data_IF_800421942301
#
_entry.id   IF_800421942301
#
_cell.length_a   1.000
_cell.length_b   1.000
_cell.length_c   1.000
_cell.angle_alpha   90.00
_cell.angle_beta   90.00
_cell.angle_gamma   90.00
#
_symmetry.space_group_name_H-M   'P 1'
#
loop_
_entity.id
_entity.type
_entity.pdbx_description
1 polymer ?
#
# COMPACT_ATOMS: atom_id res chain seq x y z
N UNK A 1 -31.33 -7.10 0.22
CA UNK A 1 -29.99 -7.82 -0.17
C UNK A 1 -30.60 -9.00 -1.02
N UNK A 2 -30.62 -9.18 -2.81
CA UNK A 2 -31.05 -9.63 -3.58
C UNK A 2 -29.81 -10.70 -3.46
N UNK A 3 -29.86 -11.74 -3.20
CA UNK A 3 -28.78 -13.16 -3.50
C UNK A 3 -29.00 -13.72 -4.25
N UNK A 4 -28.04 -14.00 -5.48
CA UNK A 4 -28.60 -15.10 -6.50
C UNK A 4 -28.08 -16.34 -6.02
N UNK A 5 -29.46 -17.08 -6.45
CA UNK A 5 -29.63 -18.27 -5.86
C UNK A 5 -28.47 -19.63 -6.20
N UNK A 6 -28.17 -19.53 -7.71
CA UNK A 6 -26.86 -20.14 -7.99
C UNK A 6 -25.68 -19.07 -7.76
N UNK A 7 -24.59 -19.94 -7.98
CA UNK A 7 -23.33 -19.16 -7.85
C UNK A 7 -22.79 -18.78 -9.32
N UNK A 8 -23.96 -19.00 -10.30
CA UNK A 8 -24.17 -18.37 -11.64
C UNK A 8 -23.70 -16.67 -11.61
N UNK A 9 -22.71 -16.05 -11.83
CA UNK A 9 -22.82 -14.86 -11.57
C UNK A 9 -21.55 -14.31 -12.66
N UNK A 10 -22.09 -13.36 -13.21
CA UNK A 10 -21.48 -12.80 -14.59
C UNK A 10 -20.67 -11.59 -13.99
N UNK A 11 -19.70 -10.96 -14.13
CA UNK A 11 -19.37 -9.73 -14.38
C UNK A 11 -18.46 -8.82 -15.29
N UNK A 12 -19.44 -7.97 -15.71
CA UNK A 12 -19.23 -6.76 -16.50
C UNK A 12 -18.18 -5.89 -16.22
N UNK A 13 -16.76 -6.19 -16.32
CA UNK A 13 -16.08 -5.36 -16.10
C UNK A 13 -15.96 -3.70 -16.98
N UNK A 14 -16.48 -3.79 -18.16
CA UNK A 14 -17.00 -2.62 -19.04
C UNK A 14 -17.98 -1.83 -18.12
N UNK A 15 -18.96 -1.96 -17.65
CA UNK A 15 -20.06 -1.10 -16.97
C UNK A 15 -20.06 -1.15 -15.24
N UNK A 16 -18.48 -2.43 -14.94
CA UNK A 16 -18.36 -2.29 -13.50
C UNK A 16 -19.63 -2.98 -12.70
N UNK A 17 -20.48 -3.80 -13.28
CA UNK A 17 -21.57 -4.60 -12.85
C UNK A 17 -21.34 -5.75 -12.39
N UNK A 18 -22.02 -6.43 -10.95
CA UNK A 18 -21.82 -7.64 -11.03
C UNK A 18 -23.67 -8.36 -11.15
N UNK A 19 -23.89 -9.63 -11.88
CA UNK A 19 -24.99 -9.41 -12.22
C UNK A 19 -25.16 -11.12 -12.23
N UNK A 20 -26.13 -11.48 -11.66
CA UNK A 20 -26.89 -13.14 -11.56
C UNK A 20 -27.20 -13.42 -12.88
N UNK A 21 -27.06 -14.43 -13.09
CA UNK A 21 -27.10 -14.75 -15.02
C UNK A 21 -28.48 -15.26 -14.81
N UNK A 22 -29.09 -16.00 -13.90
CA UNK A 22 -30.38 -16.60 -13.35
C UNK A 22 -31.95 -15.63 -13.53
N UNK A 23 -31.32 -14.21 -13.27
CA UNK A 23 -33.00 -13.70 -12.64
C UNK A 23 -32.44 -12.25 -13.69
N UNK A 24 -31.35 -11.40 -14.17
CA UNK A 24 -30.63 -10.57 -14.91
C UNK A 24 -30.16 -9.25 -14.18
N UNK A 25 -30.70 -9.64 -13.06
CA UNK A 25 -30.03 -8.87 -11.54
C UNK A 25 -29.14 -8.28 -11.34
N UNK A 26 -28.95 -7.05 -11.16
CA UNK A 26 -27.52 -6.57 -11.16
C UNK A 26 -27.58 -6.74 -9.12
N UNK A 27 -27.02 -7.48 -8.55
CA UNK A 27 -26.21 -7.72 -7.41
C UNK A 27 -25.52 -7.09 -6.77
N UNK A 28 -24.11 -6.23 -7.60
CA UNK A 28 -23.83 -5.81 -7.32
C UNK A 28 -22.71 -4.91 -7.64
N UNK A 29 -21.85 -3.81 -7.52
CA UNK A 29 -20.92 -2.99 -8.53
C UNK A 29 -19.43 -3.82 -8.29
N UNK A 30 -18.91 -4.06 -9.02
CA UNK A 30 -17.14 -3.70 -9.29
C UNK A 30 -16.27 -2.96 -9.14
N UNK A 31 -15.89 -2.53 -7.55
CA UNK A 31 -14.87 -1.40 -7.43
C UNK A 31 -13.52 -2.20 -7.38
N UNK A 32 -13.07 -0.96 -8.27
CA UNK A 32 -11.47 -1.24 -8.85
C UNK A 32 -11.10 -1.26 -7.27
N UNK A 33 -10.10 -1.88 -6.56
CA UNK A 33 -9.39 -1.39 -5.62
C UNK A 33 -7.63 -1.98 -5.73
N UNK A 34 -7.51 -1.68 -7.52
CA UNK A 34 -6.37 -1.26 -7.48
C UNK A 34 -5.90 0.04 -7.16
N UNK A 35 -4.17 0.25 -7.52
CA UNK A 35 -3.76 1.37 -7.06
C UNK A 35 -4.29 2.39 -8.44
N UNK A 36 -5.29 3.25 -8.43
CA UNK A 36 -5.75 4.20 -9.09
C UNK A 36 -4.63 5.62 -9.14
N UNK A 37 -3.44 5.07 -9.62
CA UNK A 37 -2.38 5.88 -9.80
C UNK A 37 -2.99 6.19 -11.29
N UNK A 38 -3.83 7.02 -11.65
CA UNK A 38 -4.48 7.82 -12.55
C UNK A 38 -3.43 9.29 -13.01
N UNK A 39 -2.18 9.06 -13.60
CA UNK A 39 -1.77 10.17 -14.00
C UNK A 39 -2.58 10.66 -15.19
N UNK A 40 -3.21 11.95 -15.30
CA UNK A 40 -3.98 12.57 -16.57
C UNK A 40 -2.77 13.55 -17.79
N UNK A 41 -1.31 13.50 -17.19
CA UNK A 41 -0.45 14.25 -17.99
C UNK A 41 0.49 13.69 -18.59
N UNK A 42 1.15 14.05 -19.78
CA UNK A 42 2.30 13.47 -19.80
C UNK A 42 3.68 13.81 -19.33
N UNK A 43 3.74 14.96 -17.94
CA UNK A 43 4.71 14.82 -17.44
C UNK A 43 5.48 13.65 -16.42
N UNK A 44 6.85 13.20 -16.66
CA UNK A 44 7.42 12.48 -15.47
C UNK A 44 7.18 12.90 -14.06
N UNK A 45 7.28 14.17 -14.31
CA UNK A 45 6.93 14.88 -12.80
C UNK A 45 5.74 14.66 -12.01
N UNK A 46 4.70 14.59 -12.67
CA UNK A 46 3.08 14.45 -11.93
C UNK A 46 3.18 13.43 -11.34
N UNK A 47 3.76 12.82 -10.65
CA UNK A 47 3.44 12.13 -9.24
C UNK A 47 2.05 12.19 -8.70
N UNK A 48 1.15 11.64 -8.86
CA UNK A 48 0.27 12.01 -8.46
C UNK A 48 0.27 11.89 -6.62
N UNK A 49 -0.29 12.79 -6.02
CA UNK A 49 -0.30 12.33 -4.62
C UNK A 49 -0.70 11.14 -3.82
N UNK A 50 -0.52 10.14 -3.75
CA UNK A 50 -0.79 9.18 -3.62
C UNK A 50 -0.40 8.55 -1.82
N UNK A 51 1.16 9.29 -1.96
CA UNK A 51 1.66 8.34 -0.72
C UNK A 51 2.55 6.80 -1.51
N UNK A 52 3.49 6.63 -0.48
CA UNK A 52 3.48 4.51 -0.26
C UNK A 52 2.38 4.24 0.09
N UNK A 53 1.79 3.11 -0.65
CA UNK A 53 0.80 2.30 0.17
C UNK A 53 1.27 1.73 1.51
N UNK A 54 0.68 1.36 2.44
CA UNK A 54 0.56 0.65 4.08
C UNK A 54 1.10 -0.58 3.48
N UNK A 55 2.80 -0.62 4.34
CA UNK A 55 3.64 -1.58 4.63
C UNK A 55 3.40 -2.92 5.91
N UNK A 56 2.56 -3.81 6.01
CA UNK A 56 2.81 -3.90 7.66
C UNK A 56 4.16 -4.95 7.99
N UNK A 57 5.17 -5.30 6.97
CA UNK A 57 6.24 -5.68 7.48
C UNK A 57 6.95 -4.81 7.75
N UNK A 58 6.87 -3.40 8.17
CA UNK A 58 7.33 -1.92 8.81
C UNK A 58 6.36 -2.08 10.47
N UNK A 59 7.35 -1.57 10.97
CA UNK A 59 7.05 -1.46 12.52
C UNK A 59 6.16 0.23 12.72
N UNK A 60 5.95 0.72 11.15
CA UNK A 60 4.64 1.93 11.95
C UNK A 60 4.15 2.17 10.56
N UNK A 61 3.96 0.52 9.85
CA UNK A 61 3.64 0.45 8.47
C UNK A 61 3.23 1.27 7.45
N UNK A 62 4.38 2.00 7.42
CA UNK A 62 5.32 3.16 6.49
C UNK A 62 4.39 4.70 6.30
N UNK A 63 3.77 4.71 7.54
CA UNK A 63 2.99 6.01 7.62
C UNK A 63 4.75 7.16 7.97
N UNK A 64 5.66 6.69 8.47
CA UNK A 64 6.72 7.78 8.75
C UNK A 64 7.48 8.40 7.44
N UNK A 65 8.00 9.33 7.29
CA UNK A 65 8.08 10.40 5.96
C UNK A 65 9.87 10.01 6.66
N UNK A 66 10.84 10.19 5.42
CA UNK A 66 12.34 10.41 5.52
C UNK A 66 12.32 12.20 4.94
N UNK A 67 13.19 12.58 5.74
CA UNK A 67 13.84 14.12 5.74
C UNK A 67 15.00 14.11 5.18
N UNK A 68 15.07 14.20 4.02
CA UNK A 68 16.14 13.85 2.82
C UNK A 68 17.34 14.81 3.05
N UNK A 69 18.23 14.66 3.05
CA UNK A 69 19.46 15.76 3.44
C UNK A 69 20.51 16.66 2.24
N UNK A 70 19.35 16.57 1.16
CA UNK A 70 19.58 17.00 -0.03
C UNK A 70 19.87 18.71 0.41
N UNK A 71 19.11 19.68 1.29
CA UNK A 71 19.37 21.08 1.54
C UNK A 71 20.82 21.42 2.46
N UNK A 72 21.41 21.83 2.17
CA UNK A 72 23.05 22.64 2.05
C UNK A 72 22.69 23.41 4.26
N UNK A 73 21.24 22.90 4.70
CA UNK A 73 20.98 23.43 5.80
C UNK A 73 22.08 22.17 7.28
N UNK A 74 22.99 23.17 8.33
CA UNK A 74 23.08 22.23 9.55
C UNK A 74 21.87 21.33 9.93
N UNK A 75 20.62 22.37 9.53
CA UNK A 75 19.37 22.14 10.29
C UNK A 75 18.57 20.69 9.46
N UNK A 76 19.17 20.31 8.45
CA UNK A 76 18.23 19.37 7.80
C UNK A 76 19.06 18.14 8.27
N UNK A 77 20.52 17.70 8.42
CA UNK A 77 20.76 17.15 9.27
C UNK A 77 20.74 16.64 10.40
N UNK A 78 20.52 17.75 11.92
CA UNK A 78 20.01 17.58 12.51
C UNK A 78 18.22 17.20 13.03
N UNK A 79 17.29 17.61 11.86
CA UNK A 79 16.20 17.15 12.02
C UNK A 79 15.71 15.65 11.29
N UNK A 80 16.74 15.05 10.20
CA UNK A 80 16.65 13.73 9.70
C UNK A 80 17.59 12.42 11.10
N UNK A 81 18.28 13.36 12.09
CA UNK A 81 18.65 12.48 13.30
C UNK A 81 17.51 12.40 13.65
N UNK A 82 16.87 13.67 14.16
CA UNK A 82 15.62 13.67 15.74
C UNK A 82 14.72 12.53 15.13
N UNK A 83 14.54 12.91 13.50
CA UNK A 83 12.97 12.07 13.21
C UNK A 83 13.27 10.55 12.92
N UNK A 84 14.71 10.14 12.98
CA UNK A 84 15.00 8.80 13.04
C UNK A 84 15.03 8.24 14.35
N UNK A 85 15.56 9.27 15.29
CA UNK A 85 15.05 8.48 16.81
C UNK A 85 13.63 8.38 17.09
N UNK A 86 13.11 9.74 16.75
CA UNK A 86 11.59 9.70 17.44
C UNK A 86 10.67 8.18 16.86
N UNK A 87 11.12 8.09 15.02
CA UNK A 87 10.23 6.80 14.68
C UNK A 87 10.80 5.40 15.40
N UNK A 88 12.02 5.47 15.95
CA UNK A 88 12.13 3.68 16.47
C UNK A 88 11.81 3.78 17.48
N UNK A 89 11.83 4.93 18.78
CA UNK A 89 11.15 5.17 20.02
C UNK A 89 9.58 4.39 20.77
N UNK A 90 10.15 3.50 21.59
CA UNK A 90 9.46 3.17 22.10
C UNK A 90 9.36 1.46 21.59
N UNK A 91 9.76 1.51 20.18
CA UNK A 91 9.54 -0.07 18.89
C UNK A 91 10.85 -0.41 18.99
N UNK A 92 12.08 -0.26 19.19
CA UNK A 92 13.25 -0.99 19.31
C UNK A 92 13.44 -2.08 19.03
N UNK A 93 12.38 -2.93 19.95
CA UNK A 93 12.37 -4.24 19.89
C UNK A 93 11.84 -5.37 18.80
N UNK A 94 10.83 -4.65 18.42
CA UNK A 94 9.91 -4.72 17.38
C UNK A 94 10.70 -4.45 15.39
N UNK A 95 11.14 -3.46 16.35
CA UNK A 95 11.84 -2.68 14.75
C UNK A 95 12.99 -3.85 14.45
N UNK A 96 13.64 -4.55 15.31
CA UNK A 96 14.83 -5.30 15.30
C UNK A 96 14.32 -6.97 15.33
N UNK A 97 13.51 -7.28 15.53
CA UNK A 97 12.63 -8.90 15.21
C UNK A 97 12.13 -8.59 13.85
N UNK A 98 11.67 -7.61 13.48
CA UNK A 98 11.14 -7.34 12.32
C UNK A 98 12.10 -7.25 11.06
N UNK A 99 13.68 -6.85 11.45
CA UNK A 99 14.71 -7.09 10.42
C UNK A 99 15.47 -8.70 10.42
N UNK A 100 15.44 -9.07 11.76
CA UNK A 100 15.93 -10.70 11.82
C UNK A 100 15.30 -11.62 10.74
N UNK A 101 13.72 -11.09 10.73
CA UNK A 101 12.70 -12.08 10.01
C UNK A 101 12.92 -11.39 8.52
N UNK A 102 12.79 -10.37 8.54
CA UNK A 102 13.30 -9.85 6.95
C UNK A 102 14.39 -10.76 6.20
N UNK A 103 15.71 -10.78 7.47
CA UNK A 103 17.02 -11.42 6.78
C UNK A 103 16.82 -12.80 6.46
N UNK A 104 16.08 -13.20 7.57
CA UNK A 104 15.96 -15.10 7.06
C UNK A 104 14.67 -15.22 6.04
N UNK A 105 14.00 -14.40 6.17
CA UNK A 105 12.67 -14.99 4.41
C UNK A 105 13.77 -14.79 3.16
N UNK A 106 14.93 -13.26 3.46
CA UNK A 106 15.84 -13.37 2.53
C UNK A 106 16.75 -14.54 2.25
N UNK A 107 17.43 -15.45 3.12
CA UNK A 107 18.03 -16.14 3.52
C UNK A 107 17.06 -17.74 2.81
N UNK A 108 15.93 -18.18 2.76
CA UNK A 108 15.11 -18.85 2.30
C UNK A 108 14.84 -18.10 0.88
N UNK A 109 14.87 -17.51 0.22
CA UNK A 109 14.69 -16.57 -1.04
C UNK A 109 13.06 -16.62 -1.13
N UNK A 110 12.49 -16.49 -0.04
CA UNK A 110 10.83 -16.25 0.05
C UNK A 110 10.80 -15.08 -0.95
N UNK A 111 9.28 -14.45 -1.68
CA UNK A 111 8.75 -13.16 -2.52
C UNK A 111 8.61 -12.66 -0.96
N UNK A 112 9.05 -11.05 -1.73
CA UNK A 112 8.66 -9.96 -0.84
C UNK A 112 7.36 -9.54 -0.11
N UNK A 113 6.49 -10.36 -0.79
CA UNK A 113 4.99 -10.05 -0.62
C UNK A 113 4.47 -11.14 0.63
N UNK A 114 4.91 -11.83 1.26
CA UNK A 114 4.64 -12.61 1.99
C UNK A 114 5.06 -12.30 3.33
#
# INVERSE_FOLDING_TARGET
MNECVSNNVYVDEVRGEIICMDTGEVIGTLVDYGKEWRNFGESPSNRVRGGSPLNESIHDRGLSTTISRGGSSFYSKRLSRLNSRIRVQGKRRLVKTLQMLRDEAKRLNLPSDV
#
